data_IF_427538693336
#
_entry.id   IF_427538693336
#
_cell.length_a   1.000
_cell.length_b   1.000
_cell.length_c   1.000
_cell.angle_alpha   90.00
_cell.angle_beta   90.00
_cell.angle_gamma   90.00
#
_symmetry.space_group_name_H-M   'P 1'
#
loop_
_entity.id
_entity.type
_entity.pdbx_description
1 polymer ?
#
# COMPACT_ATOMS: atom_id res chain seq x y z
N UNK A 1 -12.49 -19.86 -18.96
CA UNK A 1 -12.82 -20.67 -17.79
C UNK A 1 -13.05 -19.64 -17.04
N UNK A 2 -14.52 -19.23 -16.69
CA UNK A 2 -15.73 -18.46 -16.02
C UNK A 2 -15.85 -19.20 -15.09
N UNK A 3 -14.90 -18.74 -13.76
CA UNK A 3 -15.52 -19.45 -12.48
C UNK A 3 -16.85 -18.80 -11.99
N UNK A 4 -17.21 -19.78 -11.53
CA UNK A 4 -18.93 -19.36 -11.25
C UNK A 4 -18.92 -18.70 -9.94
N UNK A 5 -19.93 -18.05 -9.48
CA UNK A 5 -20.36 -16.87 -8.70
C UNK A 5 -20.78 -17.67 -7.21
N UNK A 6 -19.38 -18.26 -6.83
CA UNK A 6 -19.43 -18.25 -5.31
C UNK A 6 -20.22 -17.46 -4.71
N UNK A 7 -21.55 -18.03 -3.96
CA UNK A 7 -22.00 -16.96 -2.71
C UNK A 7 -21.25 -16.62 -1.25
N UNK A 8 -20.06 -16.30 -1.84
CA UNK A 8 -19.34 -15.68 0.01
C UNK A 8 -20.23 -14.81 0.19
N UNK A 9 -20.51 -14.81 1.56
CA UNK A 9 -20.72 -13.86 2.59
C UNK A 9 -20.64 -12.21 2.46
N UNK A 10 -20.93 -11.67 1.44
CA UNK A 10 -20.98 -10.21 1.88
C UNK A 10 -20.42 -9.27 3.30
N UNK A 11 -19.09 -9.18 3.32
CA UNK A 11 -18.57 -8.82 4.09
C UNK A 11 -18.36 -7.59 4.15
N UNK A 12 -17.84 -6.65 5.03
CA UNK A 12 -17.91 -5.04 5.08
C UNK A 12 -16.18 -5.26 3.95
N UNK A 13 -15.90 -4.50 3.70
CA UNK A 13 -14.78 -3.59 2.65
C UNK A 13 -13.77 -3.39 3.60
N UNK A 14 -14.02 -3.16 5.39
CA UNK A 14 -12.85 -2.80 5.44
C UNK A 14 -12.35 -4.20 6.97
N UNK A 15 -13.03 -5.50 6.28
CA UNK A 15 -12.26 -7.06 7.35
C UNK A 15 -11.49 -7.45 6.49
N UNK A 16 -10.66 -7.85 7.27
CA UNK A 16 -9.53 -8.30 6.85
C UNK A 16 -9.45 -9.56 6.52
N UNK A 17 -9.40 -9.92 4.73
CA UNK A 17 -9.23 -11.53 4.57
C UNK A 17 -7.74 -12.47 4.73
N UNK A 18 -7.64 -13.06 5.46
CA UNK A 18 -6.59 -13.20 6.11
C UNK A 18 -6.54 -15.24 5.69
N UNK A 19 -5.61 -15.69 5.62
CA UNK A 19 -5.16 -17.29 5.27
C UNK A 19 -4.09 -17.56 5.84
N UNK A 20 -3.51 -19.32 6.74
CA UNK A 20 -2.87 -19.11 6.96
C UNK A 20 -2.01 -20.41 6.28
N UNK A 21 -0.53 -20.90 6.19
CA UNK A 21 -0.16 -21.67 6.26
C UNK A 21 1.57 -22.32 6.97
N UNK A 22 1.22 -23.25 7.36
CA UNK A 22 1.31 -24.70 6.90
C UNK A 22 0.73 -25.32 7.59
N UNK A 23 -1.03 -26.01 7.56
CA UNK A 23 -0.49 -26.85 5.87
C UNK A 23 -0.55 -26.27 4.83
N UNK A 24 -0.46 -26.66 3.44
CA UNK A 24 -1.00 -25.89 2.27
C UNK A 24 -2.62 -25.50 2.07
N UNK A 25 -3.06 -24.52 1.81
CA UNK A 25 -4.45 -24.75 1.48
C UNK A 25 -4.91 -25.15 0.19
N UNK A 26 -5.78 -25.94 -0.41
CA UNK A 26 -6.46 -26.87 -1.32
C UNK A 26 -6.71 -25.58 -2.49
N UNK A 27 -7.55 -24.54 -1.78
CA UNK A 27 -8.28 -23.49 -2.02
C UNK A 27 -7.57 -21.99 -1.72
N UNK A 28 -8.12 -21.08 -2.13
CA UNK A 28 -7.99 -19.93 -1.81
C UNK A 28 -9.22 -19.20 -0.92
N UNK A 29 -8.92 -18.60 -0.09
CA UNK A 29 -10.22 -17.51 1.15
C UNK A 29 -10.29 -16.86 0.33
N UNK A 30 -11.81 -16.66 -0.58
CA UNK A 30 -12.51 -15.90 -0.83
C UNK A 30 -13.26 -15.07 -0.50
N UNK A 31 -14.19 -13.61 -0.69
CA UNK A 31 -14.94 -12.77 -0.07
C UNK A 31 -15.64 -11.70 -1.19
N UNK A 32 -16.59 -12.27 -1.53
CA UNK A 32 -17.38 -10.78 -2.61
C UNK A 32 -17.54 -9.80 -1.34
N UNK A 33 -17.02 -8.60 -2.18
CA UNK A 33 -17.76 -6.74 -1.83
C UNK A 33 -18.52 -6.68 -2.43
N UNK A 34 -19.79 -6.32 -1.69
CA UNK A 34 -20.74 -5.52 -2.81
C UNK A 34 -20.52 -4.08 -3.45
N UNK A 35 -21.07 -3.99 -3.93
CA UNK A 35 -21.40 -2.35 -4.72
C UNK A 35 -21.23 -1.60 -3.20
N UNK A 36 -20.63 -0.09 -2.92
CA UNK A 36 -20.94 0.26 -1.88
C UNK A 36 -20.23 1.89 -2.09
N UNK A 37 -21.25 2.58 -1.73
CA UNK A 37 -20.65 4.09 -1.33
C UNK A 37 -19.86 4.43 -0.38
N UNK A 38 -18.57 4.70 -0.45
CA UNK A 38 -17.83 5.17 0.79
C UNK A 38 -17.37 6.70 0.70
N UNK A 39 -18.48 7.45 0.98
CA UNK A 39 -18.57 8.63 0.86
C UNK A 39 -18.82 9.25 -0.46
N UNK A 40 -17.80 9.86 -1.21
CA UNK A 40 -18.18 10.24 -2.69
C UNK A 40 -17.29 9.31 -3.74
N UNK A 41 -17.31 8.09 -3.14
CA UNK A 41 -16.12 7.19 -3.77
C UNK A 41 -17.39 5.99 -4.38
N UNK A 42 -18.55 5.43 -5.53
CA UNK A 42 -18.75 4.71 -5.55
C UNK A 42 -17.93 3.36 -5.64
N UNK A 43 -17.96 2.08 -4.85
CA UNK A 43 -17.18 0.91 -5.15
C UNK A 43 -18.17 0.49 -6.24
N UNK A 44 -17.18 -0.18 -7.06
CA UNK A 44 -17.88 -1.43 -7.87
C UNK A 44 -17.82 -2.54 -6.98
N UNK A 45 -18.71 -3.69 -7.20
CA UNK A 45 -18.79 -4.68 -6.85
C UNK A 45 -17.13 -5.37 -7.10
N UNK A 46 -17.10 -6.48 -6.34
CA UNK A 46 -15.12 -7.09 -6.45
C UNK A 46 -15.61 -8.03 -5.51
N UNK A 47 -14.14 -8.44 -5.40
CA UNK A 47 -13.55 -10.26 -4.94
C UNK A 47 -12.25 -9.69 -4.47
N UNK A 48 -12.54 -10.12 -3.35
CA UNK A 48 -10.95 -10.15 -2.72
C UNK A 48 -10.61 -11.86 -2.65
N UNK A 49 -9.38 -12.47 -2.86
CA UNK A 49 -9.42 -13.85 -2.68
C UNK A 49 -7.61 -14.27 -1.67
N UNK A 50 -7.41 -14.32 -1.08
CA UNK A 50 -5.96 -14.82 -0.34
C UNK A 50 -5.84 -15.80 -0.45
N UNK A 51 -4.72 -16.66 -0.84
CA UNK A 51 -3.95 -17.81 -0.85
C UNK A 51 -2.79 -18.05 -0.42
N UNK A 52 -2.58 -18.83 0.82
CA UNK A 52 -0.83 -19.20 1.54
C UNK A 52 -1.26 -21.00 1.02
N UNK A 53 -0.16 -21.10 0.51
CA UNK A 53 0.35 -22.12 0.35
C UNK A 53 2.13 -22.49 0.73
N UNK A 54 1.98 -24.05 1.07
CA UNK A 54 3.05 -24.62 2.05
C UNK A 54 3.66 -25.56 0.87
N UNK A 55 5.29 -24.84 0.27
CA UNK A 55 5.73 -26.03 -0.59
C UNK A 55 6.60 -27.34 -0.03
N UNK A 56 6.25 -28.09 -0.36
CA UNK A 56 6.69 -29.78 -0.14
C UNK A 56 8.51 -29.47 0.45
N UNK A 57 9.35 -28.60 -0.13
CA UNK A 57 10.34 -28.46 -0.49
C UNK A 57 11.05 -27.42 0.80
N UNK A 58 10.20 -26.76 1.74
CA UNK A 58 10.21 -26.02 2.68
C UNK A 58 10.16 -27.04 3.70
N UNK A 59 9.50 -27.80 3.98
CA UNK A 59 9.86 -29.01 5.00
C UNK A 59 11.03 -29.44 5.18
N UNK A 60 11.52 -29.63 3.64
CA UNK A 60 13.15 -31.01 3.53
C UNK A 60 14.30 -30.20 3.18
N UNK A 61 13.94 -29.01 4.06
CA UNK A 61 14.93 -27.64 3.83
C UNK A 61 15.26 -27.35 2.32
N UNK A 62 14.56 -27.58 1.61
CA UNK A 62 14.83 -27.09 0.08
C UNK A 62 15.31 -25.04 0.65
N UNK A 63 16.64 -24.82 0.37
CA UNK A 63 16.98 -23.12 0.48
C UNK A 63 16.49 -22.76 -0.43
N UNK A 64 16.01 -22.91 -1.66
CA UNK A 64 15.97 -21.78 -2.84
C UNK A 64 14.21 -21.68 -3.44
N UNK A 65 13.73 -20.89 -3.88
CA UNK A 65 12.75 -20.62 -4.57
C UNK A 65 11.64 -19.89 -3.66
N UNK A 66 10.35 -19.60 -4.07
CA UNK A 66 9.43 -18.92 -3.94
C UNK A 66 8.81 -19.90 -2.47
N UNK A 67 8.54 -18.91 -1.61
CA UNK A 67 8.03 -19.39 -0.08
C UNK A 67 6.65 -18.96 0.09
N UNK A 68 6.34 -17.75 -0.43
CA UNK A 68 5.00 -17.22 -0.17
C UNK A 68 4.10 -16.37 -1.37
N UNK A 69 3.15 -16.24 -1.98
CA UNK A 69 2.26 -15.48 -2.82
C UNK A 69 1.32 -15.48 -2.44
N UNK A 70 1.05 -13.82 -2.76
CA UNK A 70 -0.24 -13.19 -2.50
C UNK A 70 -0.53 -12.17 -3.46
N UNK A 71 -1.81 -12.30 -4.23
CA UNK A 71 -2.34 -11.69 -5.06
C UNK A 71 -3.55 -11.14 -4.80
N UNK A 72 -4.05 -9.69 -5.36
CA UNK A 72 -5.21 -9.15 -5.22
C UNK A 72 -5.77 -8.67 -6.82
N UNK A 73 -6.90 -8.26 -7.07
CA UNK A 73 -7.60 -8.47 -8.44
C UNK A 73 -8.37 -7.07 -8.24
N UNK A 74 -8.78 -6.25 -9.13
CA UNK A 74 -10.08 -5.53 -9.28
C UNK A 74 -10.29 -5.40 -10.75
N UNK A 75 -11.73 -5.30 -10.96
CA UNK A 75 -12.77 -5.78 -12.14
C UNK A 75 -13.12 -4.12 -12.10
N UNK A 76 -13.40 -3.08 -12.95
CA UNK A 76 -13.88 -1.90 -12.69
C UNK A 76 -14.40 -1.65 -11.21
N UNK A 77 -13.90 -0.20 -11.55
CA UNK A 77 -13.65 0.58 -10.34
C UNK A 77 -14.23 2.46 -10.70
N UNK A 78 -14.49 3.32 -10.21
CA UNK A 78 -14.79 4.51 -9.84
C UNK A 78 -14.77 5.43 -8.96
N UNK A 79 -15.08 6.96 -9.19
CA UNK A 79 -14.80 8.05 -8.11
C UNK A 79 -15.79 8.71 -8.68
N UNK A 80 -17.44 9.23 -7.89
CA UNK A 80 -18.26 9.91 -8.52
C UNK A 80 -18.82 9.00 -9.56
N UNK A 81 -19.31 7.40 -9.80
CA UNK A 81 -19.39 6.72 -11.08
C UNK A 81 -20.90 6.33 -11.37
N UNK A 82 -21.64 7.25 -10.33
CA UNK A 82 -23.16 7.43 -10.65
C UNK A 82 -23.56 8.44 -11.57
N UNK A 83 -23.33 7.89 -12.74
CA UNK A 83 -23.90 8.79 -13.99
C UNK A 83 -22.83 8.86 -15.11
N UNK A 84 -22.89 9.54 -16.12
CA UNK A 84 -22.24 10.16 -17.28
C UNK A 84 -20.96 10.25 -17.04
N UNK A 85 -20.37 10.55 -16.11
CA UNK A 85 -19.88 11.94 -15.59
C UNK A 85 -18.62 10.78 -14.24
N UNK A 86 -18.30 9.86 -14.69
CA UNK A 86 -17.28 9.31 -13.41
C UNK A 86 -15.73 10.36 -13.92
N UNK A 87 -15.50 11.11 -12.59
CA UNK A 87 -14.10 11.35 -12.23
C UNK A 87 -12.65 10.81 -12.45
N UNK A 88 -12.86 9.33 -12.27
CA UNK A 88 -11.88 8.75 -11.84
C UNK A 88 -12.32 7.32 -12.41
N UNK A 89 -12.15 6.38 -13.38
CA UNK A 89 -12.73 5.16 -13.85
C UNK A 89 -11.82 4.18 -14.06
N UNK A 90 -11.66 2.63 -13.27
CA UNK A 90 -10.45 1.60 -13.98
C UNK A 90 -11.74 0.78 -14.84
N UNK A 91 -11.92 0.97 -16.10
CA UNK A 91 -12.27 0.45 -16.98
C UNK A 91 -12.04 -1.49 -17.24
N UNK A 92 -10.67 -1.94 -17.07
CA UNK A 92 -10.12 -2.93 -16.76
C UNK A 92 -10.10 -3.56 -15.64
N UNK A 93 -9.09 -4.69 -15.79
CA UNK A 93 -8.30 -5.15 -14.61
C UNK A 93 -7.33 -4.82 -14.10
N UNK A 94 -7.02 -4.69 -12.72
CA UNK A 94 -5.90 -4.11 -12.41
C UNK A 94 -5.73 -5.28 -11.39
N UNK A 95 -4.17 -6.24 -11.61
CA UNK A 95 -4.38 -6.65 -10.84
C UNK A 95 -2.83 -6.67 -10.02
N UNK A 96 -2.55 -6.74 -8.14
CA UNK A 96 -1.43 -7.06 -7.83
C UNK A 96 -0.88 -8.21 -7.47
N UNK A 97 0.26 -8.62 -7.20
CA UNK A 97 1.38 -9.55 -7.29
C UNK A 97 2.23 -9.44 -5.98
N UNK A 98 2.38 -10.58 -5.25
CA UNK A 98 3.93 -9.85 -4.16
C UNK A 98 4.04 -11.25 -3.69
N UNK A 99 5.50 -11.37 -4.00
CA UNK A 99 6.17 -12.96 -3.34
C UNK A 99 7.35 -13.14 -2.44
N UNK A 100 7.50 -14.00 -1.51
CA UNK A 100 8.72 -13.99 -1.08
C UNK A 100 9.41 -15.16 -1.61
N UNK A 101 10.45 -15.03 -1.45
CA UNK A 101 11.39 -16.23 -1.53
C UNK A 101 13.27 -16.26 -0.94
N UNK A 102 13.42 -17.22 -1.00
CA UNK A 102 14.96 -17.34 -0.49
C UNK A 102 16.09 -17.67 -2.18
N UNK A 103 16.93 -16.91 -2.23
CA UNK A 103 17.49 -17.10 -3.76
C UNK A 103 19.22 -17.34 -2.81
N UNK A 104 19.99 -18.53 -3.69
CA UNK A 104 21.43 -18.72 -3.53
C UNK A 104 21.97 -17.80 -4.57
N UNK A 105 23.21 -16.74 -3.92
CA UNK A 105 23.66 -15.44 -4.58
C UNK A 105 25.47 -16.18 -4.40
N UNK A 106 25.80 -16.68 -5.07
CA UNK A 106 27.58 -17.17 -4.60
C UNK A 106 26.87 -18.57 -3.56
N UNK A 107 28.00 -18.23 -2.77
CA UNK A 107 28.18 -19.42 -1.36
C UNK A 107 27.22 -19.07 -0.19
N UNK A 108 26.16 -17.63 -0.99
CA UNK A 108 25.43 -16.77 0.50
C UNK A 108 23.73 -17.85 -0.02
N UNK A 109 22.91 -17.12 0.96
CA UNK A 109 21.11 -17.33 0.83
C UNK A 109 21.15 -16.47 1.13
N UNK A 110 20.61 -15.59 0.21
CA UNK A 110 19.46 -13.85 0.05
C UNK A 110 17.93 -14.35 0.40
N UNK A 111 16.97 -13.48 1.61
CA UNK A 111 16.11 -13.42 0.85
C UNK A 111 15.62 -12.52 0.27
N UNK A 112 14.38 -12.67 -0.59
CA UNK A 112 14.24 -11.80 -1.85
C UNK A 112 12.56 -11.91 -1.37
N UNK A 113 12.05 -10.41 -1.91
CA UNK A 113 11.07 -10.11 -1.65
C UNK A 113 10.50 -9.47 -3.41
N UNK A 114 9.17 -9.70 -3.77
CA UNK A 114 9.25 -8.97 -5.12
C UNK A 114 7.90 -8.49 -5.05
N UNK A 115 7.05 -7.23 -5.71
CA UNK A 115 5.84 -6.99 -5.61
C UNK A 115 5.54 -6.03 -7.01
N UNK A 116 4.32 -6.61 -7.80
CA UNK A 116 4.39 -6.44 -8.88
C UNK A 116 2.75 -5.76 -9.03
N UNK A 117 2.64 -4.59 -10.29
CA UNK A 117 0.91 -4.58 -10.79
C UNK A 117 0.77 -4.86 -12.26
N UNK A 118 -0.28 -5.60 -12.19
CA UNK A 118 -0.85 -6.04 -14.01
C UNK A 118 -1.66 -5.32 -14.52
N UNK A 119 -1.73 -4.71 -15.45
CA UNK A 119 -2.75 -3.97 -16.28
C UNK A 119 -2.88 -2.94 -15.63
N UNK A 120 -4.20 -2.04 -15.35
CA UNK A 120 -4.62 -0.79 -14.89
C UNK A 120 -4.77 0.55 -15.69
N UNK A 121 -5.21 0.37 -16.93
CA UNK A 121 -5.62 1.34 -17.87
C UNK A 121 -7.00 2.20 -16.45
N UNK A 122 -6.41 3.61 -16.97
CA UNK A 122 -7.36 4.84 -16.17
C UNK A 122 -7.77 5.29 -17.30
N UNK A 123 -9.17 5.73 -16.90
CA UNK A 123 -10.03 6.82 -17.32
C UNK A 123 -10.16 8.07 -16.17
N UNK A 124 -10.22 9.33 -16.85
CA UNK A 124 -10.63 10.06 -15.83
C UNK A 124 -11.09 11.32 -16.51
N UNK A 125 -11.73 12.32 -16.01
CA UNK A 125 -12.83 13.04 -16.60
C UNK A 125 -13.65 12.67 -18.17
N UNK A 126 -14.48 10.97 -17.37
CA UNK A 126 -15.42 10.63 -18.00
C UNK A 126 -14.59 10.28 -19.39
N UNK A 127 -13.45 9.54 -19.34
CA UNK A 127 -12.90 9.40 -20.35
C UNK A 127 -11.74 10.64 -21.28
N UNK A 128 -12.30 11.40 -21.03
CA UNK A 128 -11.55 12.83 -21.39
C UNK A 128 -9.78 12.72 -21.34
N UNK A 129 -9.44 12.67 -20.36
CA UNK A 129 -8.00 11.67 -20.35
C UNK A 129 -8.05 10.36 -20.25
N UNK A 130 -6.73 9.57 -20.80
CA UNK A 130 -6.92 8.18 -20.48
C UNK A 130 -5.22 7.46 -20.19
N UNK A 131 -5.10 6.92 -19.35
CA UNK A 131 -4.07 6.67 -18.54
C UNK A 131 -3.49 5.18 -19.39
N UNK A 132 -2.67 4.50 -19.57
CA UNK A 132 -2.52 3.18 -20.26
C UNK A 132 -1.32 2.75 -19.76
N UNK A 133 -1.22 1.53 -19.23
CA UNK A 133 0.44 1.25 -18.44
C UNK A 133 0.49 0.13 -19.72
N UNK A 134 1.51 1.32 -20.13
CA UNK A 134 2.33 0.18 -21.09
C UNK A 134 3.30 -0.78 -20.93
N UNK A 135 4.13 -0.54 -19.43
CA UNK A 135 4.76 -1.34 -18.81
C UNK A 135 4.73 -1.31 -17.48
N UNK A 136 4.35 -2.84 -17.02
CA UNK A 136 3.65 -2.97 -15.33
C UNK A 136 5.17 -2.00 -14.61
N UNK A 137 4.91 -1.91 -13.27
CA UNK A 137 5.98 -1.79 -12.47
C UNK A 137 6.32 -2.85 -11.48
N UNK A 138 7.49 -3.27 -10.92
CA UNK A 138 8.21 -4.15 -10.38
C UNK A 138 8.95 -3.35 -9.07
N UNK A 139 9.13 -3.84 -7.89
CA UNK A 139 9.81 -3.93 -6.94
C UNK A 139 10.25 -5.08 -6.49
N UNK A 140 11.70 -4.64 -6.15
CA UNK A 140 11.99 -6.11 -5.30
C UNK A 140 12.94 -5.67 -4.53
N UNK A 141 13.05 -6.09 -3.40
CA UNK A 141 13.99 -6.36 -2.24
C UNK A 141 14.94 -7.56 -1.98
N UNK A 142 15.94 -7.35 -1.70
CA UNK A 142 16.77 -8.65 -0.93
C UNK A 142 17.75 -8.47 -0.63
N UNK A 143 18.00 -9.23 0.10
CA UNK A 143 18.92 -9.16 1.53
C UNK A 143 19.69 -10.53 1.98
N UNK A 144 20.86 -10.78 2.52
CA UNK A 144 22.33 -11.56 2.73
C UNK A 144 23.07 -11.10 3.69
N UNK A 145 23.77 -11.56 4.14
CA UNK A 145 24.47 -11.64 5.38
C UNK A 145 25.68 -10.75 4.54
N UNK A 146 25.85 -11.47 3.28
CA UNK A 146 27.14 -10.93 2.33
C UNK A 146 27.32 -10.23 1.77
N UNK A 147 26.51 -9.48 1.04
CA UNK A 147 26.42 -8.65 0.26
C UNK A 147 25.26 -7.41 0.41
N UNK A 148 24.62 -7.34 1.69
CA UNK A 148 24.09 -6.89 2.56
C UNK A 148 22.54 -6.90 1.61
N UNK A 149 21.77 -5.64 1.61
CA UNK A 149 20.48 -5.32 0.94
C UNK A 149 20.53 -4.79 -0.37
N UNK A 150 19.85 -5.09 -1.32
CA UNK A 150 19.88 -4.45 -2.82
C UNK A 150 18.26 -4.13 -2.73
N UNK A 151 17.71 -2.89 -2.96
CA UNK A 151 16.33 -2.66 -4.05
C UNK A 151 16.73 -2.52 -5.69
N UNK A 152 16.07 -2.72 -6.21
CA UNK A 152 15.62 -2.88 -7.67
C UNK A 152 14.12 -2.37 -7.76
N UNK A 153 13.81 -1.01 -8.72
CA UNK A 153 12.65 -0.74 -8.49
C UNK A 153 12.56 -0.47 -10.27
N UNK A 154 11.66 -1.08 -11.00
CA UNK A 154 11.38 -0.97 -12.45
C UNK A 154 9.95 -0.11 -12.80
N UNK A 155 10.22 0.89 -12.77
CA UNK A 155 9.18 2.28 -13.12
C UNK A 155 7.78 1.58 -14.05
N UNK A 156 6.82 2.13 -13.89
CA UNK A 156 5.87 1.54 -14.71
C UNK A 156 6.03 2.72 -15.77
N UNK A 157 5.91 2.36 -17.08
CA UNK A 157 5.88 3.14 -18.30
C UNK A 157 4.60 2.92 -18.63
N UNK A 158 3.53 4.75 -18.86
CA UNK A 158 2.94 4.86 -18.83
C UNK A 158 2.60 6.04 -20.12
N UNK A 159 1.29 5.94 -20.77
CA UNK A 159 0.98 6.45 -22.37
C UNK A 159 -0.47 7.32 -21.43
N UNK A 160 -0.60 8.54 -21.75
CA UNK A 160 -1.41 9.29 -21.15
C UNK A 160 -1.73 9.79 -22.34
N UNK A 161 -3.04 9.96 -23.12
CA UNK A 161 -3.89 10.59 -24.27
C UNK A 161 -5.39 10.94 -23.92
N UNK A 162 -5.66 11.20 -24.61
CA UNK A 162 -7.02 11.88 -24.43
C UNK A 162 -8.37 12.92 -25.77
N UNK A 163 -9.06 12.89 -25.63
CA UNK A 163 -9.79 13.96 -26.82
C UNK A 163 -9.37 15.26 -26.40
N UNK A 164 -8.37 15.94 -27.59
CA UNK A 164 -7.70 17.53 -27.64
C UNK A 164 -6.47 17.11 -26.79
N UNK A 165 -5.89 16.12 -26.21
CA UNK A 165 -4.43 15.96 -25.62
C UNK A 165 -3.86 15.20 -26.51
N UNK A 166 -2.41 15.99 -26.61
CA UNK A 166 -1.49 15.33 -27.32
C UNK A 166 -0.95 14.01 -26.24
N UNK A 167 -0.61 12.98 -27.46
CA UNK A 167 -0.15 11.42 -26.61
C UNK A 167 1.42 12.12 -25.90
N UNK A 168 1.45 11.96 -24.48
CA UNK A 168 2.71 11.57 -23.39
C UNK A 168 2.88 10.48 -22.95
N UNK A 169 4.16 10.16 -22.98
CA UNK A 169 4.78 8.72 -22.60
C UNK A 169 5.64 9.04 -21.61
N UNK A 170 5.15 8.65 -20.62
CA UNK A 170 6.24 8.91 -19.05
C UNK A 170 7.06 6.88 -18.95
N UNK A 171 7.87 7.14 -19.46
CA UNK A 171 8.56 6.15 -18.34
C UNK A 171 9.89 5.92 -17.55
N UNK A 172 10.00 7.32 -16.93
CA UNK A 172 11.07 7.33 -15.82
C UNK A 172 10.57 7.98 -14.84
N UNK A 173 11.24 7.36 -13.73
CA UNK A 173 10.72 7.84 -12.20
C UNK A 173 10.69 8.65 -11.96
N UNK A 174 9.66 9.62 -11.27
CA UNK A 174 9.57 10.81 -10.90
C UNK A 174 9.21 12.10 -12.06
N UNK A 175 8.61 11.20 -13.34
CA UNK A 175 8.66 12.17 -14.36
C UNK A 175 7.10 12.44 -14.92
N UNK A 176 6.76 14.10 -14.60
CA UNK A 176 4.96 14.12 -14.57
C UNK A 176 4.66 14.55 -16.22
N UNK A 177 3.20 14.68 -16.31
CA UNK A 177 2.81 15.33 -17.21
C UNK A 177 1.73 16.27 -16.63
N UNK A 178 1.36 17.66 -16.60
CA UNK A 178 0.27 18.12 -16.37
C UNK A 178 -0.84 18.70 -17.73
N UNK A 179 -2.13 18.08 -17.38
CA UNK A 179 -2.69 18.59 -18.49
C UNK A 179 -3.63 19.76 -17.99
N UNK A 180 -4.34 20.65 -18.40
CA UNK A 180 -5.43 21.29 -18.08
C UNK A 180 -6.51 20.99 -19.46
N UNK A 181 -8.03 20.87 -18.55
CA UNK A 181 -9.14 20.88 -19.45
C UNK A 181 -9.94 21.58 -18.98
N UNK A 182 -10.44 22.20 -20.54
CA UNK A 182 -11.17 23.30 -20.61
C UNK A 182 -13.00 22.76 -20.89
N UNK A 183 -13.01 21.54 -21.04
CA UNK A 183 -14.47 21.12 -21.42
C UNK A 183 -14.72 20.41 -22.91
N UNK A 184 -15.63 20.01 -23.00
CA UNK A 184 -15.93 19.18 -24.11
C UNK A 184 -15.93 19.98 -25.48
N UNK A 185 -14.65 20.11 -26.35
CA UNK A 185 -15.16 21.00 -27.63
C UNK A 185 -14.04 21.72 -27.49
N UNK A 186 -13.32 22.38 -26.27
CA UNK A 186 -12.47 23.07 -26.33
C UNK A 186 -10.94 22.41 -27.55
N UNK A 187 -10.88 23.15 -28.99
CA UNK A 187 -9.45 22.78 -29.60
C UNK A 187 -9.02 23.74 -29.76
N UNK A 188 -8.97 24.88 -29.03
CA UNK A 188 -8.12 25.99 -29.32
C UNK A 188 -6.54 25.80 -28.15
N UNK A 189 -5.85 25.41 -28.80
CA UNK A 189 -4.26 25.22 -28.12
C UNK A 189 -3.24 24.41 -27.45
N UNK A 190 -2.50 23.89 -28.31
CA UNK A 190 -1.35 22.82 -28.28
C UNK A 190 -0.07 23.55 -28.02
N UNK A 191 -0.27 24.04 -26.48
CA UNK A 191 0.26 23.99 -25.46
C UNK A 191 0.02 22.95 -24.05
N UNK A 192 -0.74 22.25 -24.79
CA UNK A 192 -0.80 21.60 -22.94
C UNK A 192 0.24 20.19 -23.35
N UNK A 193 1.19 20.52 -22.43
CA UNK A 193 1.83 19.72 -21.57
C UNK A 193 3.26 20.32 -21.10
N UNK A 194 3.40 21.17 -19.99
CA UNK A 194 4.98 21.28 -20.03
C UNK A 194 5.59 20.51 -19.53
N UNK A 195 6.00 19.47 -19.98
CA UNK A 195 6.92 17.96 -19.67
C UNK A 195 7.84 18.89 -18.58
N UNK A 196 7.52 18.44 -17.31
CA UNK A 196 9.21 18.61 -16.54
C UNK A 196 9.68 17.31 -16.15
N UNK A 197 10.85 17.25 -16.91
CA UNK A 197 11.83 16.06 -16.68
C UNK A 197 12.32 15.98 -15.24
N UNK A 198 11.74 15.02 -14.76
CA UNK A 198 11.63 15.13 -12.94
C UNK A 198 13.39 15.39 -12.69
N UNK A 199 13.27 15.82 -11.85
CA UNK A 199 14.90 16.73 -11.13
C UNK A 199 15.81 15.56 -10.96
N UNK A 200 16.84 15.37 -12.45
CA UNK A 200 17.84 14.44 -11.61
C UNK A 200 17.93 13.74 -10.36
N UNK A 201 17.67 12.07 -10.41
CA UNK A 201 17.08 11.44 -9.11
C UNK A 201 18.59 11.96 -8.71
N UNK A 202 18.21 12.34 -6.92
CA UNK A 202 19.19 12.53 -5.86
C UNK A 202 20.16 11.03 -6.12
N UNK A 203 20.67 10.24 -6.63
CA UNK A 203 21.86 9.45 -6.61
C UNK A 203 22.29 9.79 -4.97
N UNK A 204 22.18 8.77 -4.34
CA UNK A 204 22.92 8.59 -2.70
C UNK A 204 24.36 8.94 -3.05
N UNK A 205 24.99 10.14 -2.84
CA UNK A 205 26.32 10.85 -2.35
C UNK A 205 26.04 10.34 -1.36
N UNK A 206 27.26 8.82 -1.29
CA UNK A 206 27.71 8.98 -0.19
C UNK A 206 27.07 8.83 1.30
N UNK A 207 26.78 7.13 1.56
CA UNK A 207 26.71 6.56 3.09
C UNK A 207 28.60 6.40 3.04
N UNK A 208 29.15 7.44 3.15
CA UNK A 208 30.27 7.14 3.15
C UNK A 208 30.29 6.65 4.48
N UNK A 209 31.51 4.97 4.21
CA UNK A 209 31.94 4.06 5.28
C UNK A 209 32.34 5.13 6.26
N UNK A 210 32.04 5.09 7.63
CA UNK A 210 33.33 5.43 8.58
C UNK A 210 33.87 4.48 8.89
N UNK A 211 35.03 3.86 8.49
CA UNK A 211 35.75 2.24 8.61
C UNK A 211 36.81 3.03 9.80
N UNK A 212 36.56 3.38 10.84
CA UNK A 212 37.26 3.87 12.26
C UNK A 212 38.24 2.41 12.06
N UNK A 213 39.29 2.43 11.45
CA UNK A 213 40.31 1.87 12.22
C UNK A 213 41.19 1.59 13.40
N UNK A 214 40.01 1.08 14.49
CA UNK A 214 40.64 1.10 15.26
C UNK A 214 41.94 0.14 15.97
N UNK A 215 43.35 0.42 15.73
CA UNK A 215 44.30 -0.45 16.06
C UNK A 215 44.29 0.16 17.77
N UNK A 216 43.03 -1.17 18.71
CA UNK A 216 43.55 -1.49 20.35
C UNK A 216 44.39 -3.04 20.37
N UNK A 217 45.90 -2.65 20.99
CA UNK A 217 45.94 -4.14 21.49
C UNK A 217 45.47 -5.22 22.62
N UNK A 218 45.93 -6.22 22.44
CA UNK A 218 45.49 -7.16 23.56
C UNK A 218 45.47 -6.83 24.91
N UNK A 219 44.78 -7.01 25.68
CA UNK A 219 44.07 -6.56 26.84
C UNK A 219 43.70 -8.50 27.52
N UNK A 220 44.70 -8.66 28.44
CA UNK A 220 44.83 -9.96 28.90
C UNK A 220 44.29 -9.51 30.74
N UNK A 221 43.76 -10.62 30.54
CA UNK A 221 43.81 -11.12 32.10
C UNK A 221 41.72 -10.79 32.47
N UNK A 222 40.45 -11.37 32.62
CA UNK A 222 40.46 -11.65 33.89
C UNK A 222 39.50 -12.79 34.20
N UNK A 223 40.03 -14.02 34.52
CA UNK A 223 38.30 -15.19 35.05
C UNK A 223 37.90 -14.64 36.31
N UNK A 224 36.60 -14.71 35.60
CA UNK A 224 35.21 -14.88 36.48
C UNK A 224 34.59 -16.12 36.61
N UNK A 225 34.30 -16.92 37.53
CA UNK A 225 33.53 -17.76 37.91
C UNK A 225 32.04 -17.64 38.13
N UNK A 226 30.99 -18.74 38.10
CA UNK A 226 29.65 -17.97 37.97
C UNK A 226 29.20 -18.31 39.18
N UNK A 227 27.97 -17.61 39.57
CA UNK A 227 27.40 -18.23 40.93
C UNK A 227 25.69 -17.37 40.61
N UNK A 228 24.55 -18.16 41.70
CA UNK A 228 23.15 -17.48 41.69
C UNK A 228 21.87 -17.86 40.90
N UNK A 229 21.55 -18.73 41.52
CA UNK A 229 20.31 -19.50 41.25
C UNK A 229 19.14 -18.82 41.87
N UNK A 230 18.70 -18.39 40.35
CA UNK A 230 17.11 -17.81 40.50
C UNK A 230 16.24 -19.02 40.71
N UNK A 231 15.78 -19.70 41.26
CA UNK A 231 14.32 -20.39 41.80
C UNK A 231 12.45 -19.53 40.82
N UNK A 232 12.09 -19.79 39.94
CA UNK A 232 10.90 -19.42 40.01
C UNK A 232 9.91 -19.31 40.92
N UNK A 233 9.26 -18.58 41.64
CA UNK A 233 8.34 -17.77 42.23
C UNK A 233 6.60 -17.64 41.85
N UNK A 234 5.95 -19.19 41.65
CA UNK A 234 4.60 -19.04 41.32
C UNK A 234 3.77 -17.81 42.30
N UNK A 235 2.69 -17.29 41.89
CA UNK A 235 2.40 -16.47 42.34
C UNK A 235 1.50 -15.44 41.88
N UNK A 236 0.37 -15.37 41.32
CA UNK A 236 -0.45 -14.44 40.72
C UNK A 236 -2.25 -15.47 40.59
N UNK A 237 -2.57 -15.75 42.05
CA UNK A 237 -4.14 -16.09 41.43
C UNK A 237 -4.81 -14.89 42.40
N UNK A 238 -5.82 -14.95 41.45
CA UNK A 238 -6.88 -13.56 41.84
C UNK A 238 -7.09 -12.47 40.94
N UNK A 239 -8.49 -12.14 40.14
CA UNK A 239 -8.90 -11.15 39.75
C UNK A 239 -9.54 -11.20 38.56
N UNK A 240 -9.73 -12.42 38.13
CA UNK A 240 -10.73 -12.25 36.81
C UNK A 240 -12.23 -12.18 37.22
N UNK A 241 -12.65 -10.94 38.07
CA UNK A 241 -14.45 -11.19 38.56
C UNK A 241 -14.89 -10.00 37.13
N UNK A 242 -16.01 -11.07 37.13
CA UNK A 242 -17.35 -10.29 36.31
C UNK A 242 -17.03 -8.55 35.74
N UNK A 243 -16.41 -8.51 34.70
CA UNK A 243 -17.08 -7.19 34.05
C UNK A 243 -18.83 -7.94 33.02
N UNK A 244 -19.59 -7.38 33.33
CA UNK A 244 -20.75 -6.96 32.09
C UNK A 244 -20.76 -7.14 30.70
N UNK A 245 -20.98 -8.04 30.02
CA UNK A 245 -21.12 -8.17 28.80
C UNK A 245 -21.67 -6.97 28.08
N UNK A 246 -20.89 -6.00 27.93
CA UNK A 246 -21.30 -4.93 26.70
C UNK A 246 -21.93 -5.42 24.99
N UNK A 247 -21.80 -6.69 24.89
CA UNK A 247 -21.84 -6.93 23.39
C UNK A 247 -23.36 -6.95 22.72
N UNK A 248 -24.53 -6.30 23.72
CA UNK A 248 -25.92 -6.07 23.15
C UNK A 248 -26.76 -5.00 22.55
N UNK A 249 -25.97 -3.91 22.53
CA UNK A 249 -26.35 -2.31 22.83
C UNK A 249 -25.95 -1.93 21.16
N UNK A 250 -24.94 -2.56 20.39
CA UNK A 250 -24.41 -1.93 19.33
C UNK A 250 -25.19 -2.16 17.55
N UNK A 251 -25.71 -3.33 18.07
CA UNK A 251 -27.01 -4.17 16.45
C UNK A 251 -28.42 -3.49 15.96
N UNK A 252 -28.97 -2.43 17.13
CA UNK A 252 -30.12 -1.88 16.95
C UNK A 252 -30.04 -0.15 16.26
N UNK A 253 -29.29 -0.39 15.13
CA UNK A 253 -29.33 1.03 14.83
C UNK A 253 -30.81 1.38 13.87
N UNK A 254 -31.17 1.88 15.03
CA UNK A 254 -32.59 2.89 14.85
C UNK A 254 -31.62 4.23 15.49
N UNK A 255 -31.86 5.00 14.40
CA UNK A 255 -31.91 6.61 14.55
C UNK A 255 -31.72 7.00 16.23
N UNK A 256 -31.35 7.57 16.81
CA UNK A 256 -31.19 8.03 18.18
C UNK A 256 -32.63 9.25 18.28
N UNK A 257 -33.09 9.38 18.93
CA UNK A 257 -34.81 10.20 18.68
C UNK A 257 -33.29 11.70 19.00
N UNK A 258 -32.66 12.93 17.96
CA UNK A 258 -31.90 13.67 18.46
C UNK A 258 -32.88 14.60 19.28
N UNK A 259 -33.08 15.37 20.57
CA UNK A 259 -33.98 16.33 20.81
C UNK A 259 -34.18 17.71 19.96
N UNK A 260 -34.95 17.90 19.43
CA UNK A 260 -35.18 19.29 18.94
C UNK A 260 -35.09 20.40 19.49
N UNK A 261 -33.52 21.43 18.89
CA UNK A 261 -33.33 22.15 19.88
C UNK A 261 -33.69 23.81 19.22
N UNK A 262 -35.34 23.88 20.44
CA UNK A 262 -35.84 25.43 19.66
C UNK A 262 -34.41 26.57 19.14
N UNK A 263 -34.76 26.31 18.23
CA UNK A 263 -33.92 28.06 17.78
C UNK A 263 -32.21 27.96 17.01
N UNK A 264 -32.31 26.62 17.25
CA UNK A 264 -31.22 26.15 15.88
C UNK A 264 -32.05 26.30 14.21
N UNK A 265 -31.48 27.11 13.00
CA UNK A 265 -32.49 26.30 12.24
C UNK A 265 -32.49 25.21 11.82
N UNK A 266 -33.23 24.70 10.88
CA UNK A 266 -33.35 22.78 10.56
C UNK A 266 -31.98 22.56 9.99
N UNK A 267 -30.92 21.86 10.19
CA UNK A 267 -29.65 21.92 9.26
C UNK A 267 -31.15 21.22 8.07
N UNK A 268 -30.88 21.77 6.76
CA UNK A 268 -31.30 21.65 5.40
C UNK A 268 -31.04 20.06 5.39
N UNK A 269 -31.73 19.30 4.95
CA UNK A 269 -31.03 18.32 4.24
C UNK A 269 -30.28 18.47 2.89
N UNK A 270 -29.12 18.08 3.24
CA UNK A 270 -28.12 18.64 1.88
C UNK A 270 -28.77 17.78 0.85
N UNK A 271 -29.38 18.99 0.11
CA UNK A 271 -30.11 18.70 -1.35
C UNK A 271 -28.86 17.59 -2.02
N UNK A 272 -29.22 17.19 -2.86
CA UNK A 272 -27.95 16.40 -3.82
C UNK A 272 -27.53 17.15 -4.83
N UNK A 273 -26.32 17.71 -4.08
CA UNK A 273 -25.29 18.67 -4.48
C UNK A 273 -24.84 18.35 -5.73
N UNK A 274 -25.50 17.92 -7.01
CA UNK A 274 -25.10 17.61 -8.41
C UNK A 274 -24.37 18.87 -9.00
N UNK A 275 -23.63 19.24 -8.12
CA UNK A 275 -22.51 20.15 -9.03
C UNK A 275 -21.60 19.33 -9.94
N UNK A 276 -21.47 19.49 -11.32
CA UNK A 276 -21.19 19.16 -12.22
C UNK A 276 -19.13 18.26 -12.11
N UNK A 277 -19.56 17.11 -11.92
CA UNK A 277 -18.20 17.37 -11.65
C UNK A 277 -16.52 17.26 -11.96
N UNK A 278 -16.92 18.17 -13.26
CA UNK A 278 -16.05 18.75 -14.18
C UNK A 278 -16.50 20.13 -14.85
N UNK A 279 -15.29 20.84 -14.68
CA UNK A 279 -15.33 22.00 -15.14
C UNK A 279 -14.24 22.83 -15.64
N UNK A 280 -14.39 23.55 -16.87
CA UNK A 280 -13.54 24.09 -17.60
C UNK A 280 -12.26 24.91 -16.54
N UNK A 281 -11.15 24.66 -17.13
CA UNK A 281 -9.56 25.12 -16.39
C UNK A 281 -9.81 24.05 -15.26
N UNK A 282 -9.89 22.93 -15.12
CA UNK A 282 -9.24 21.19 -14.33
C UNK A 282 -8.47 21.06 -14.43
N UNK A 283 -7.19 21.09 -13.93
CA UNK A 283 -5.77 20.37 -14.04
C UNK A 283 -5.62 18.77 -13.37
N UNK A 284 -5.21 18.16 -14.50
CA UNK A 284 -5.26 16.94 -13.87
C UNK A 284 -3.33 16.34 -14.19
N UNK A 285 -2.52 16.61 -13.22
CA UNK A 285 -1.11 15.99 -12.97
C UNK A 285 -1.37 14.25 -12.73
N UNK A 286 -0.16 13.99 -13.83
CA UNK A 286 -0.22 12.37 -13.24
C UNK A 286 1.45 12.58 -13.55
N UNK A 287 1.87 11.72 -12.43
CA UNK A 287 3.37 11.43 -11.92
C UNK A 287 3.59 10.14 -12.28
N UNK A 288 4.84 9.75 -12.72
CA UNK A 288 5.55 8.60 -12.37
C UNK A 288 6.12 8.21 -10.93
N UNK A 289 5.35 7.49 -10.00
CA UNK A 289 5.58 6.99 -9.10
C UNK A 289 7.40 6.56 -8.73
N UNK A 290 7.81 7.42 -7.62
CA UNK A 290 9.43 6.87 -7.02
C UNK A 290 9.41 5.95 -6.16
N UNK A 291 10.83 5.06 -5.88
CA UNK A 291 11.03 4.34 -4.83
C UNK A 291 11.55 5.37 -3.35
N UNK A 292 11.40 4.45 -2.47
CA UNK A 292 11.90 5.10 -1.35
C UNK A 292 12.03 3.39 -0.41
N UNK A 293 13.05 3.64 0.38
CA UNK A 293 14.00 2.04 0.97
C UNK A 293 14.41 2.67 2.32
N UNK A 294 14.47 1.86 3.45
CA UNK A 294 14.69 1.80 4.19
C UNK A 294 16.31 0.74 4.87
N UNK A 295 16.81 0.87 5.38
CA UNK A 295 17.63 -0.32 5.90
C UNK A 295 17.95 -0.08 7.61
N UNK A 296 18.00 -1.34 8.28
CA UNK A 296 17.90 -1.72 9.36
C UNK A 296 18.54 -2.93 9.35
N UNK A 297 20.22 -3.14 9.88
CA UNK A 297 21.05 -4.20 10.30
C UNK A 297 21.00 -5.02 9.10
N UNK A 298 20.28 -5.88 9.36
CA UNK A 298 20.27 -7.58 8.59
C UNK A 298 18.48 -6.81 7.68
N UNK A 299 18.07 -6.12 7.81
CA UNK A 299 16.48 -5.89 7.35
C UNK A 299 16.39 -4.53 6.40
N UNK A 300 16.10 -5.30 5.41
CA UNK A 300 16.04 -3.98 3.85
C UNK A 300 14.18 -3.85 3.69
N UNK A 301 13.58 -2.68 4.07
CA UNK A 301 12.08 -2.58 3.53
C UNK A 301 12.46 -1.46 2.28
N UNK A 302 11.21 -1.63 1.01
CA UNK A 302 10.98 -0.95 -0.24
C UNK A 302 9.76 -0.82 0.10
N UNK A 303 9.20 1.15 -0.46
CA UNK A 303 7.96 0.79 -1.17
C UNK A 303 8.37 1.97 -2.25
N UNK A 304 7.32 1.53 -3.12
CA UNK A 304 6.94 2.28 -4.37
C UNK A 304 5.80 2.59 -4.41
N UNK A 305 5.84 3.83 -5.62
CA UNK A 305 4.25 4.03 -5.97
C UNK A 305 4.04 3.92 -7.20
N UNK A 306 3.49 3.08 -8.39
CA UNK A 306 3.44 2.85 -9.67
C UNK A 306 3.30 4.41 -10.59
N UNK A 307 2.27 5.21 -10.21
CA UNK A 307 1.81 6.48 -10.58
C UNK A 307 1.11 7.22 -9.39
N UNK A 308 1.33 8.75 -9.72
CA UNK A 308 0.32 9.24 -9.01
C UNK A 308 -0.73 10.20 -9.78
N UNK A 309 -2.15 10.23 -9.21
CA UNK A 309 -3.04 11.08 -10.20
C UNK A 309 -3.77 12.35 -9.16
N UNK A 310 -3.57 13.88 -9.68
CA UNK A 310 -4.17 15.29 -9.11
C UNK A 310 -4.75 15.56 -9.73
N UNK A 311 -6.32 16.00 -9.58
CA UNK A 311 -7.02 16.58 -9.82
C UNK A 311 -7.23 17.75 -9.43
N UNK A 312 -7.33 18.97 -9.97
CA UNK A 312 -7.42 20.14 -9.40
C UNK A 312 -8.50 20.82 -9.68
N UNK A 313 -9.93 21.83 -9.12
CA UNK A 313 -10.41 22.26 -9.97
C UNK A 313 -10.71 23.74 -8.84
N UNK A 314 -10.11 24.33 -9.59
CA UNK A 314 -10.50 26.00 -9.26
C UNK A 314 -9.95 27.25 -10.22
N UNK A 315 -11.00 28.17 -10.40
CA UNK A 315 -10.88 29.28 -10.91
C UNK A 315 -9.80 29.79 -11.09
N UNK A 316 -8.32 30.65 -11.46
CA UNK A 316 -7.24 30.89 -10.88
C UNK A 316 -7.83 32.80 -10.57
N UNK A 317 -7.94 32.59 -9.17
CA UNK A 317 -8.55 33.69 -9.00
C UNK A 317 -7.93 35.09 -9.26
N UNK A 318 -8.85 35.94 -9.87
CA UNK A 318 -8.81 37.13 -10.08
C UNK A 318 -8.37 38.34 -9.05
N UNK A 319 -8.35 37.78 -7.67
CA UNK A 319 -8.49 38.41 -6.57
C UNK A 319 -6.36 38.39 -6.77
N UNK A 320 -6.24 39.59 -6.34
CA UNK A 320 -4.70 39.66 -5.90
C UNK A 320 -3.95 39.30 -4.84
N UNK A 321 -4.58 37.91 -4.17
CA UNK A 321 -3.86 37.43 -3.08
C UNK A 321 -3.92 35.82 -3.32
N UNK A 322 -2.95 35.75 -4.13
CA UNK A 322 -2.45 34.04 -4.21
C UNK A 322 -2.36 33.65 -2.88
N UNK A 323 -2.73 32.60 -2.84
CA UNK A 323 -3.29 31.11 -1.66
C UNK A 323 -5.01 31.48 -0.81
N UNK A 324 -5.63 32.17 -1.18
CA UNK A 324 -7.31 31.64 -0.86
C UNK A 324 -8.16 31.34 -2.08
N UNK A 325 -8.02 30.89 -2.97
CA UNK A 325 -8.93 29.90 -3.76
C UNK A 325 -9.46 28.83 -2.89
N UNK A 326 -10.92 28.56 -3.17
CA UNK A 326 -11.05 27.04 -2.82
C UNK A 326 -10.85 26.17 -4.25
N UNK A 327 -9.62 25.79 -4.01
CA UNK A 327 -9.28 24.38 -4.38
C UNK A 327 -10.10 23.11 -4.12
N UNK A 328 -10.65 22.47 -5.26
CA UNK A 328 -10.97 21.30 -4.30
C UNK A 328 -9.64 20.64 -5.41
N UNK A 329 -9.03 19.31 -4.53
CA UNK A 329 -8.00 18.55 -4.74
C UNK A 329 -8.54 16.77 -4.61
N UNK A 330 -8.40 16.17 -5.90
CA UNK A 330 -8.42 14.88 -5.31
C UNK A 330 -7.27 14.63 -5.95
N UNK A 331 -6.46 13.79 -5.01
CA UNK A 331 -5.09 13.14 -5.38
C UNK A 331 -4.83 11.52 -4.61
N UNK A 332 -4.47 10.66 -5.42
CA UNK A 332 -4.74 9.65 -5.18
C UNK A 332 -3.41 9.02 -5.71
N UNK A 333 -2.62 7.73 -5.47
CA UNK A 333 -1.55 6.84 -5.57
C UNK A 333 -1.81 5.62 -6.20
N UNK A 334 -1.74 5.31 -7.39
CA UNK A 334 -2.29 3.97 -7.99
C UNK A 334 -0.62 3.15 -7.89
N UNK A 335 -1.03 1.70 -7.44
CA UNK A 335 -0.41 0.47 -7.41
C UNK A 335 1.22 0.37 -6.54
N UNK A 336 0.63 0.98 -5.30
CA UNK A 336 1.62 0.78 -4.38
C UNK A 336 1.91 -0.23 -4.55
N UNK A 337 3.47 -0.78 -4.58
CA UNK A 337 4.07 -1.80 -4.27
C UNK A 337 4.94 -1.70 -2.36
N UNK A 338 5.02 -3.11 -1.96
CA UNK A 338 5.99 -3.04 -0.71
C UNK A 338 6.60 -4.35 -1.13
N UNK A 339 7.86 -4.49 -0.59
CA UNK A 339 8.71 -5.05 -0.27
C UNK A 339 9.47 -5.16 0.39
N UNK A 340 10.17 -6.23 1.47
CA UNK A 340 10.73 -6.54 2.41
C UNK A 340 11.33 -8.06 2.90
N UNK A 341 12.59 -7.84 3.01
CA UNK A 341 13.60 -8.75 3.39
C UNK A 341 14.38 -8.78 4.23
N UNK A 342 15.03 -10.07 5.11
CA UNK A 342 15.79 -9.97 6.20
C UNK A 342 16.92 -10.96 6.01
N UNK A 343 18.46 -11.02 6.04
CA UNK A 343 19.15 -12.07 5.90
C UNK A 343 19.23 -12.98 6.48
N UNK A 344 18.96 -13.89 5.84
CA UNK A 344 19.01 -15.34 6.41
C UNK A 344 20.17 -15.35 7.66
N UNK A 345 19.81 -15.81 8.85
CA UNK A 345 20.78 -16.14 9.97
C UNK A 345 21.67 -17.58 9.50
N UNK A 346 23.16 -16.96 9.55
CA UNK A 346 24.37 -18.31 9.19
C UNK A 346 24.04 -19.24 10.30
N UNK A 347 23.76 -20.26 9.49
CA UNK A 347 23.79 -21.79 10.81
C UNK A 347 24.99 -22.03 10.94
N UNK A 348 25.93 -21.07 10.77
CA UNK A 348 27.54 -21.42 10.53
C UNK A 348 27.87 -21.99 12.14
N UNK A 349 27.67 -23.05 12.49
CA UNK A 349 28.01 -23.79 14.09
C UNK A 349 27.76 -25.13 13.85
N UNK A 350 26.25 -25.79 13.26
CA UNK A 350 25.64 -27.03 13.43
C UNK A 350 26.72 -27.43 12.41
N UNK A 351 28.03 -27.86 13.03
CA UNK A 351 28.80 -28.73 12.21
C UNK A 351 27.96 -30.49 12.35
N UNK A 352 27.92 -30.54 11.11
CA UNK A 352 27.67 -32.34 10.90
C UNK A 352 27.10 -33.24 12.06
N UNK A 353 26.43 -32.81 12.65
CA UNK A 353 25.42 -33.60 13.59
C UNK A 353 24.64 -34.38 13.22
N UNK A 354 25.23 -35.36 12.30
CA UNK A 354 24.50 -36.84 12.32
C UNK A 354 22.76 -36.70 12.39
N UNK A 355 22.39 -36.93 11.16
CA UNK A 355 21.08 -37.86 11.10
C UNK A 355 20.60 -38.55 12.30
N UNK A 356 19.53 -38.08 13.03
CA UNK A 356 19.19 -37.79 14.09
C UNK A 356 17.76 -37.27 14.57
N UNK A 357 16.58 -37.21 14.27
CA UNK A 357 15.19 -37.51 14.53
C UNK A 357 15.12 -36.40 15.69
N UNK A 358 14.12 -35.48 15.07
CA UNK A 358 13.41 -34.10 16.35
C UNK A 358 13.50 -33.29 16.14
N UNK A 359 14.34 -32.95 14.98
CA UNK A 359 14.62 -31.28 15.38
C UNK A 359 13.67 -30.10 14.96
N UNK A 360 13.35 -29.45 16.13
CA UNK A 360 11.73 -28.89 16.37
C UNK A 360 12.11 -27.65 15.16
N UNK A 361 10.92 -27.71 14.08
CA UNK A 361 11.09 -26.42 13.16
C UNK A 361 10.99 -24.94 13.22
N UNK A 362 12.27 -24.46 12.62
CA UNK A 362 12.14 -23.21 13.31
C UNK A 362 10.67 -22.86 13.26
N UNK A 363 10.33 -21.73 13.74
CA UNK A 363 9.14 -20.61 13.96
C UNK A 363 9.16 -19.67 13.03
N UNK A 364 9.31 -19.65 11.63
CA UNK A 364 9.13 -19.09 10.93
C UNK A 364 8.18 -18.32 10.60
N UNK A 365 7.67 -17.36 11.48
CA UNK A 365 7.14 -16.47 11.54
C UNK A 365 7.56 -14.88 12.33
N UNK A 366 7.38 -13.84 11.60
CA UNK A 366 7.83 -12.42 12.85
C UNK A 366 6.31 -12.26 13.32
N UNK A 367 6.90 -12.05 15.10
CA UNK A 367 5.98 -12.04 15.78
C UNK A 367 4.77 -10.91 15.52
N UNK A 368 3.78 -11.61 15.44
CA UNK A 368 2.66 -10.91 14.46
C UNK A 368 2.36 -9.86 15.31
N UNK A 369 2.37 -9.81 17.23
CA UNK A 369 2.42 -8.51 17.38
C UNK A 369 3.02 -7.51 17.47
N UNK A 370 4.08 -7.12 16.73
CA UNK A 370 5.34 -6.32 16.52
C UNK A 370 4.53 -5.45 15.11
N UNK A 371 4.66 -6.00 13.71
CA UNK A 371 3.91 -5.92 12.50
C UNK A 371 2.44 -5.31 12.41
N UNK A 372 1.53 -6.12 13.20
CA UNK A 372 0.10 -5.48 12.71
C UNK A 372 0.31 -3.87 13.80
N UNK A 373 0.94 -3.83 14.60
CA UNK A 373 0.83 -2.20 15.51
C UNK A 373 0.93 -1.43 14.84
N UNK A 374 2.42 -1.45 13.42
CA UNK A 374 2.83 -0.27 12.41
C UNK A 374 2.34 0.27 11.67
N UNK A 375 1.60 -1.12 11.01
CA UNK A 375 0.54 -1.42 9.77
C UNK A 375 -0.71 -0.08 10.18
N UNK A 376 -1.65 -0.33 11.62
CA UNK A 376 -2.92 0.22 11.69
C UNK A 376 -2.88 2.02 12.12
N UNK A 377 -1.55 1.94 12.91
CA UNK A 377 -0.88 3.19 13.34
C UNK A 377 -1.04 4.30 11.99
N UNK A 378 -0.38 3.68 11.02
CA UNK A 378 -0.23 4.47 9.80
C UNK A 378 -1.81 4.84 9.22
N UNK A 379 -2.39 3.98 9.03
CA UNK A 379 -3.88 3.85 8.16
C UNK A 379 -4.58 5.34 9.37
N UNK A 380 -4.53 5.24 10.59
CA UNK A 380 -5.22 5.48 12.19
C UNK A 380 -4.59 7.23 11.57
N UNK A 381 -3.42 7.36 11.11
CA UNK A 381 -3.00 8.83 11.61
C UNK A 381 -2.82 9.33 10.19
N UNK A 382 -3.16 8.75 8.96
CA UNK A 382 -3.69 8.67 7.31
C UNK A 382 -5.11 9.42 7.34
N UNK A 383 -6.05 8.86 8.19
CA UNK A 383 -7.53 9.35 8.62
C UNK A 383 -7.61 10.03 9.17
N UNK A 384 -7.15 10.61 10.22
CA UNK A 384 -6.69 11.81 11.12
C UNK A 384 -6.80 12.92 10.19
N UNK A 385 -5.89 12.74 9.42
CA UNK A 385 -4.82 14.17 8.68
C UNK A 385 -6.06 14.79 7.71
N UNK A 386 -6.64 14.17 7.18
CA UNK A 386 -8.20 14.00 6.34
C UNK A 386 -9.25 14.76 7.13
N UNK A 387 -9.74 14.45 8.26
CA UNK A 387 -10.64 14.50 9.34
C UNK A 387 -9.95 15.96 9.64
N UNK A 388 -8.96 15.95 10.20
CA UNK A 388 -8.39 17.81 10.79
C UNK A 388 -8.63 18.17 9.98
N UNK A 389 -7.90 18.16 9.00
CA UNK A 389 -7.78 19.37 7.41
C UNK A 389 -8.74 19.76 7.02
N UNK A 390 -10.25 19.21 7.09
CA UNK A 390 -11.18 19.88 7.03
C UNK A 390 -12.40 20.28 7.80
N UNK A 391 -11.64 20.50 9.11
CA UNK A 391 -12.62 20.95 9.87
C UNK A 391 -11.76 22.57 10.44
N UNK A 392 -10.75 22.33 10.38
CA UNK A 392 -10.13 23.68 10.59
C UNK A 392 -9.60 25.22 10.32
N UNK A 393 -10.63 25.71 9.57
CA UNK A 393 -10.88 26.94 9.52
C UNK A 393 -12.41 27.56 9.27
N UNK A 394 -12.51 27.66 11.08
CA UNK A 394 -13.37 28.50 11.15
C UNK A 394 -13.58 29.07 12.51
N UNK A 395 -12.81 30.35 12.75
CA UNK A 395 -13.38 31.72 13.73
C UNK A 395 -12.03 32.43 13.66
N UNK A 396 -12.19 33.72 13.65
CA UNK A 396 -12.27 35.04 13.96
C UNK A 396 -11.16 35.15 12.84
#
# INVERSE_FOLDING_TARGET
>A
MIDAEGAGASGRVDEMLQQQAPPTNAEAARRATGAADVGAISLGGGRVSTHARWQAGMACGAVVGEVTRAGAELRGAGILADGDAALVRVPGKVASESTTGLERRGEGAATVATAGLAGGDLELLDGAVKVEVVKAPSLRASMSVQDGGEVRYLPAAIKVSGAGIRTERLDSAGEDVEITWDGPGGTDGAESGTRRAGGKAIGGEDADTAGGEAKGKPGEGATGKPGGDAAPASGGDGLVGKLPVVGKLLTGGGDLPLPEVPGVPEVGQQGPEAAPAVAPGTRVRIQVGDVRQATQGRAIAARAVAFSVTITHGSPGQGRRSGYGRSIALAFDMGVLEAAAVAPESTAGVSDASAGAGGGLPITGPRVDVIALSGVALLIAGAGALIFGLRGRSRS
#
